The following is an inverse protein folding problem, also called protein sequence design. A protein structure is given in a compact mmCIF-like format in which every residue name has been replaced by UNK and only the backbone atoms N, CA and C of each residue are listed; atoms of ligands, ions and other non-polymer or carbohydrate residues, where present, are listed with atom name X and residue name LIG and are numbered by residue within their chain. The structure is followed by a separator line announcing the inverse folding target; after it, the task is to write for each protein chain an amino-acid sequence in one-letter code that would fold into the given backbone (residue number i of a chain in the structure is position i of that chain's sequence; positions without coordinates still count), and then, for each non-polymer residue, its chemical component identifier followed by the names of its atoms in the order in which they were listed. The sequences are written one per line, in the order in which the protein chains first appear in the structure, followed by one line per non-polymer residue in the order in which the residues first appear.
data_IF_581532195356
#
_entry.id   IF_581532195356
#
_cell.length_a   1.000
_cell.length_b   1.000
_cell.length_c   1.000
_cell.angle_alpha   90.00
_cell.angle_beta   90.00
_cell.angle_gamma   90.00
#
_symmetry.space_group_name_H-M   'P 1'
#
loop_
_entity.id
_entity.type
_entity.pdbx_description
1 polymer ?
#
# COMPACT_ATOMS: atom_id res chain seq x y z
N UNK A 1 -4.87 -11.36 -23.90
CA UNK A 1 -6.05 -10.73 -22.55
C UNK A 1 -6.70 -9.88 -22.53
N UNK A 2 -8.12 -10.01 -22.34
CA UNK A 2 -9.64 -9.81 -23.04
C UNK A 2 -9.57 -8.13 -22.44
N UNK A 3 -9.90 -6.95 -23.36
CA UNK A 3 -10.30 -5.83 -23.09
C UNK A 3 -10.66 -5.07 -21.72
N UNK A 4 -11.42 -5.95 -20.88
CA UNK A 4 -11.98 -5.90 -19.89
C UNK A 4 -11.04 -5.85 -18.15
N UNK A 5 -10.28 -7.33 -18.78
CA UNK A 5 -9.30 -8.20 -17.69
C UNK A 5 -7.82 -6.99 -18.00
N UNK A 6 -7.88 -5.92 -19.05
CA UNK A 6 -6.65 -5.77 -19.20
C UNK A 6 -7.14 -3.82 -18.80
N UNK A 7 -8.23 -3.30 -18.36
CA UNK A 7 -8.88 -2.37 -17.94
C UNK A 7 -8.59 -2.79 -16.43
N UNK A 8 -9.17 -3.40 -15.69
CA UNK A 8 -8.55 -3.81 -14.70
C UNK A 8 -7.53 -3.87 -13.59
N UNK A 9 -6.18 -4.87 -14.67
CA UNK A 9 -4.90 -4.32 -14.13
C UNK A 9 -4.44 -2.95 -14.18
N UNK A 10 -4.90 -1.65 -15.09
CA UNK A 10 -4.24 -0.55 -15.50
C UNK A 10 -4.91 -0.02 -14.39
N UNK A 11 -5.90 -0.31 -13.81
CA UNK A 11 -7.19 0.27 -12.44
C UNK A 11 -6.00 0.00 -11.33
N UNK A 12 -6.37 -1.02 -11.11
CA UNK A 12 -5.24 -1.56 -9.68
C UNK A 12 -3.03 -1.10 -9.87
N UNK A 13 -2.91 -1.31 -11.09
CA UNK A 13 -2.10 -0.20 -11.16
C UNK A 13 -1.58 1.24 -10.82
N UNK A 14 -2.92 1.98 -10.98
CA UNK A 14 -2.99 3.34 -11.22
C UNK A 14 -3.25 3.75 -9.48
N UNK A 15 -4.07 2.73 -9.09
CA UNK A 15 -4.28 2.53 -7.07
C UNK A 15 -2.86 2.60 -6.80
N UNK A 16 -2.30 1.62 -6.84
CA UNK A 16 -0.78 1.08 -6.05
C UNK A 16 0.07 2.87 -6.84
N UNK A 17 0.13 2.93 -7.60
CA UNK A 17 0.62 3.90 -8.14
C UNK A 17 0.78 5.60 -7.19
N UNK A 18 -0.76 5.93 -6.65
CA UNK A 18 -1.27 6.56 -5.85
C UNK A 18 -0.75 6.56 -4.43
N UNK A 19 -0.60 5.34 -3.74
CA UNK A 19 -0.40 4.33 -2.56
C UNK A 19 0.92 4.59 -2.45
N UNK A 20 1.87 4.55 -3.36
CA UNK A 20 3.40 4.55 -3.35
C UNK A 20 3.75 6.02 -3.21
N UNK A 21 2.94 7.08 -4.20
CA UNK A 21 3.37 8.34 -3.71
C UNK A 21 2.86 8.70 -2.65
N UNK A 22 2.00 8.35 -2.32
CA UNK A 22 1.10 8.63 -0.68
C UNK A 22 2.13 8.26 0.51
N UNK A 23 2.94 6.93 0.44
CA UNK A 23 4.19 6.20 1.12
C UNK A 23 5.24 7.31 0.96
N UNK A 24 5.69 7.52 0.10
CA UNK A 24 6.79 8.40 0.05
C UNK A 24 6.88 10.01 0.86
N UNK A 25 4.81 10.18 0.75
CA UNK A 25 5.20 11.55 1.11
C UNK A 25 4.96 11.57 2.90
N UNK A 26 4.42 10.63 3.18
CA UNK A 26 4.44 10.17 4.71
C UNK A 26 5.72 10.30 5.42
N UNK A 27 5.94 9.11 4.85
CA UNK A 27 7.12 8.07 5.83
C UNK A 27 8.29 9.17 6.11
N UNK A 28 7.98 9.39 7.29
CA UNK A 28 8.83 10.60 8.28
C UNK A 28 9.11 9.39 9.80
N UNK A 29 10.37 10.51 10.49
CA UNK A 29 10.78 9.55 11.81
C UNK A 29 9.94 9.67 12.51
N UNK A 30 9.53 9.04 13.71
CA UNK A 30 8.61 8.94 14.72
C UNK A 30 7.28 8.58 13.93
N UNK A 31 6.81 8.94 12.58
CA UNK A 31 5.65 8.02 12.55
C UNK A 31 5.39 6.88 12.92
N UNK A 32 3.89 6.18 13.87
CA UNK A 32 3.38 4.89 13.46
C UNK A 32 3.33 4.06 12.59
N UNK A 33 4.21 3.29 12.59
CA UNK A 33 4.30 2.05 11.63
C UNK A 33 2.84 0.89 11.25
N UNK A 34 1.77 1.77 12.29
CA UNK A 34 -0.12 1.18 12.17
C UNK A 34 -0.54 2.48 11.33
N UNK A 35 -0.11 3.77 11.63
CA UNK A 35 -0.68 4.82 11.06
C UNK A 35 -0.19 4.83 9.54
N UNK A 36 0.75 4.62 9.51
CA UNK A 36 1.47 4.15 8.07
C UNK A 36 0.78 3.47 7.00
N UNK A 37 0.58 2.32 7.44
CA UNK A 37 0.17 1.18 6.57
C UNK A 37 -1.36 1.35 6.48
N UNK A 38 -2.14 1.80 7.82
CA UNK A 38 -3.38 1.90 7.27
C UNK A 38 -3.50 3.23 6.29
N UNK A 39 -3.06 4.65 6.08
CA UNK A 39 -2.94 5.67 5.51
C UNK A 39 -2.71 5.32 3.86
N UNK A 40 -1.29 4.64 3.82
CA UNK A 40 -1.06 3.91 2.49
C UNK A 40 -1.95 3.29 1.73
N UNK A 41 -2.58 2.31 2.58
CA UNK A 41 -3.47 0.89 2.62
C UNK A 41 -4.93 1.74 1.81
N UNK A 42 -5.43 2.84 2.89
CA UNK A 42 -6.96 4.23 2.88
C UNK A 42 -6.58 3.74 1.25
N UNK A 43 -5.27 4.40 0.40
CA UNK A 43 -5.27 4.98 -1.09
C UNK A 43 -5.92 3.91 -1.85
N UNK A 44 -5.57 2.94 -1.73
CA UNK A 44 -5.70 1.60 -2.29
C UNK A 44 -7.45 1.57 -2.22
N UNK A 45 -7.66 1.38 -0.97
CA UNK A 45 -9.58 1.63 -1.08
C UNK A 45 -10.30 2.70 -1.15
N UNK A 46 -9.87 3.83 -0.63
CA UNK A 46 -10.62 4.78 -2.31
C UNK A 46 -10.58 4.73 -3.52
N UNK A 47 -9.19 4.04 -4.13
CA UNK A 47 -9.42 4.19 -5.31
C UNK A 47 -10.67 2.77 -6.07
N UNK A 48 -10.90 2.26 -4.94
CA UNK A 48 -12.26 1.71 -5.18
C UNK A 48 -11.39 -0.16 -6.16
N UNK A 49 -10.43 -0.20 -4.99
CA UNK A 49 -9.53 -1.38 -5.64
C UNK A 49 -9.41 -2.16 -4.43
N UNK A 50 -9.61 -3.84 -3.99
CA UNK A 50 -8.96 -4.56 -3.06
C UNK A 50 -7.48 -4.86 -2.82
N UNK A 51 -6.90 -5.53 -2.17
CA UNK A 51 -5.71 -6.02 -1.93
C UNK A 51 -5.09 -6.82 -2.68
N UNK A 52 -4.47 -7.20 -3.19
CA UNK A 52 -3.59 -8.37 -3.87
C UNK A 52 -3.01 -9.10 -3.02
N UNK A 53 -2.04 -8.43 -1.79
CA UNK A 53 -1.38 -8.56 -0.45
C UNK A 53 -1.62 -7.44 0.14
N UNK A 54 -1.59 -7.76 1.58
CA UNK A 54 -1.36 -6.72 2.41
C UNK A 54 -0.09 -5.78 2.67
N UNK A 55 0.32 -4.84 2.76
CA UNK A 55 1.40 -3.57 2.85
C UNK A 55 2.40 -4.15 3.95
N UNK A 56 3.53 -4.60 2.77
CA UNK A 56 4.87 -4.73 3.76
C UNK A 56 5.59 -3.35 4.18
N UNK A 57 5.97 -3.36 5.45
CA UNK A 57 7.36 -2.50 5.39
C UNK A 57 8.58 -2.81 5.65
N UNK A 58 9.51 -2.64 5.23
CA UNK A 58 11.02 -3.57 5.66
C UNK A 58 11.74 -2.59 5.63
N UNK A 59 12.12 -2.44 7.47
CA UNK A 59 13.06 -1.68 7.51
C UNK A 59 14.17 -2.28 8.17
N UNK A 60 15.66 -1.38 7.90
CA UNK A 60 16.66 -2.23 8.61
C UNK A 60 16.82 -3.86 8.34
N UNK A 61 17.11 -4.40 9.11
CA UNK A 61 17.68 -6.13 9.07
C UNK A 61 16.15 -6.50 8.63
N UNK A 62 15.16 -6.83 8.52
CA UNK A 62 13.70 -6.83 8.08
C UNK A 62 14.01 -7.02 6.39
N UNK A 63 13.76 -8.22 5.92
CA UNK A 63 13.77 -8.27 4.32
C UNK A 63 12.76 -7.78 4.31
N UNK A 64 11.59 -8.98 4.95
CA UNK A 64 9.91 -9.11 3.90
C UNK A 64 9.16 -8.83 5.07
N UNK A 65 7.90 -8.99 4.55
CA UNK A 65 6.63 -9.65 5.05
C UNK A 65 6.12 -8.88 6.67
N UNK A 66 7.08 -7.93 7.22
CA UNK A 66 6.18 -7.49 8.25
C UNK A 66 5.27 -6.54 7.83
N UNK A 67 3.79 -6.70 8.10
CA UNK A 67 2.65 -5.84 8.14
C UNK A 67 2.49 -5.40 9.71
N UNK A 68 1.79 -4.03 9.93
CA UNK A 68 2.11 -3.92 11.15
C UNK A 68 0.92 -4.32 11.45
N UNK A 69 0.74 -5.35 12.97
CA UNK A 69 -0.50 -5.57 13.51
C UNK A 69 -1.25 -4.68 14.65
N UNK A 70 -2.55 -4.71 14.82
CA UNK A 70 -3.15 -3.60 15.87
C UNK A 70 -2.30 -3.54 17.01
N UNK A 71 -2.39 -2.38 17.47
CA UNK A 71 -1.30 -2.06 18.40
C UNK A 71 0.07 -1.73 18.65
N UNK A 72 0.19 -1.59 17.41
CA UNK A 72 1.92 -1.50 16.87
C UNK A 72 1.43 0.26 16.65
#
# INVERSE_FOLDING_TARGET
MDADIRACYLKAGKAIAAALKKATEICKPGLKFLDFTTQVEQTIRNAGCGFGFPLNVSLDSLAAHYSSPIGD
#
